data_IF_535874552366
#
_entry.id   IF_535874552366
#
_cell.length_a   1.000
_cell.length_b   1.000
_cell.length_c   1.000
_cell.angle_alpha   90.00
_cell.angle_beta   90.00
_cell.angle_gamma   90.00
#
_symmetry.space_group_name_H-M   'P 1'
#
loop_
_entity.id
_entity.type
_entity.pdbx_description
1 polymer ?
#
# COMPACT_ATOMS: atom_id res chain seq x y z
N UNK A 1 -17.81 -0.80 -4.81
CA UNK A 1 -16.95 -0.87 -3.76
C UNK A 1 -15.51 -0.46 -4.70
N UNK A 2 -14.89 0.55 -3.90
CA UNK A 2 -13.70 1.11 -4.77
C UNK A 2 -13.10 0.17 -5.52
N UNK A 3 -12.16 -0.86 -4.80
CA UNK A 3 -11.30 -1.77 -5.35
C UNK A 3 -11.39 -2.29 -6.37
N UNK A 4 -12.58 -2.57 -6.63
CA UNK A 4 -13.66 -3.36 -7.95
C UNK A 4 -13.30 -2.20 -9.09
N UNK A 5 -13.67 -0.69 -8.67
CA UNK A 5 -14.03 0.18 -9.97
C UNK A 5 -12.30 0.70 -10.18
N UNK A 6 -11.32 0.05 -9.20
CA UNK A 6 -9.72 0.65 -9.83
C UNK A 6 -9.36 -0.63 -10.49
N UNK A 7 -9.82 -2.05 -10.46
CA UNK A 7 -9.63 -2.85 -11.05
C UNK A 7 -10.01 -2.63 -12.96
N UNK A 8 -11.55 -2.59 -12.42
CA UNK A 8 -12.20 -2.36 -13.73
C UNK A 8 -12.10 -0.74 -14.66
N UNK A 9 -11.33 -0.04 -14.12
CA UNK A 9 -10.48 0.97 -14.60
C UNK A 9 -9.75 0.52 -15.94
N UNK A 10 -10.25 1.32 -17.35
CA UNK A 10 -9.53 0.75 -18.16
C UNK A 10 -7.77 1.26 -18.46
N UNK A 11 -7.59 2.50 -18.22
CA UNK A 11 -6.58 2.80 -17.98
C UNK A 11 -5.61 2.38 -17.09
N UNK A 12 -5.75 2.01 -15.66
CA UNK A 12 -5.18 1.36 -15.20
C UNK A 12 -4.93 -0.29 -15.68
N UNK A 13 -5.76 -0.53 -16.04
CA UNK A 13 -5.31 -2.26 -16.82
C UNK A 13 -4.77 -1.99 -17.82
N UNK A 14 -4.68 -1.06 -18.69
CA UNK A 14 -4.02 -1.02 -19.82
C UNK A 14 -2.46 -0.57 -18.95
N UNK A 15 -2.14 0.09 -18.22
CA UNK A 15 -1.15 0.33 -17.72
C UNK A 15 -0.56 -0.96 -16.58
N UNK A 16 -1.71 -1.90 -16.22
CA UNK A 16 -1.04 -3.37 -15.53
C UNK A 16 -0.49 -4.30 -16.88
N UNK A 17 -1.68 -4.01 -17.82
CA UNK A 17 -1.37 -4.92 -18.93
C UNK A 17 0.54 -4.59 -19.75
N UNK A 18 0.99 -3.14 -19.57
CA UNK A 18 2.28 -2.67 -19.79
C UNK A 18 3.50 -3.07 -19.07
N UNK A 19 2.80 -3.43 -17.91
CA UNK A 19 3.83 -3.76 -16.99
C UNK A 19 3.92 -5.55 -16.34
N UNK A 20 3.16 -6.07 -17.21
CA UNK A 20 2.96 -7.62 -17.30
C UNK A 20 2.95 -8.27 -15.71
N UNK A 21 1.58 -7.35 -15.19
CA UNK A 21 0.97 -7.81 -14.11
C UNK A 21 -0.51 -8.55 -14.31
N UNK A 22 -0.70 -9.21 -13.77
CA UNK A 22 -1.90 -10.14 -14.01
C UNK A 22 -2.79 -9.38 -12.54
N UNK A 23 -4.15 -8.87 -12.97
CA UNK A 23 -4.96 -8.92 -12.07
C UNK A 23 -5.87 -9.88 -11.27
N UNK A 24 -6.17 -9.81 -9.92
CA UNK A 24 -6.94 -11.34 -9.57
C UNK A 24 -7.75 -10.61 -8.39
N UNK A 25 -8.95 -10.99 -8.84
CA UNK A 25 -9.92 -10.53 -7.75
C UNK A 25 -9.78 -11.26 -6.66
N UNK A 26 -10.11 -11.45 -5.45
CA UNK A 26 -10.32 -12.67 -4.63
C UNK A 26 -11.08 -12.40 -3.68
N UNK A 27 -12.41 -12.72 -3.85
CA UNK A 27 -13.48 -12.46 -2.50
C UNK A 27 -12.99 -13.25 -1.11
N UNK A 28 -12.68 -12.52 -0.37
CA UNK A 28 -12.22 -12.85 1.23
C UNK A 28 -13.13 -13.95 1.70
N UNK A 29 -13.67 -14.90 1.21
CA UNK A 29 -14.38 -15.98 2.25
C UNK A 29 -12.89 -17.27 2.61
N UNK A 30 -12.12 -17.06 2.34
CA UNK A 30 -11.42 -18.04 2.73
C UNK A 30 -10.42 -17.92 3.87
N UNK A 31 -10.62 -16.70 4.92
CA UNK A 31 -9.46 -16.71 5.60
C UNK A 31 -10.94 -16.32 7.34
N UNK A 32 -10.40 -16.78 8.18
CA UNK A 32 -10.86 -16.49 9.93
C UNK A 32 -10.16 -15.11 9.94
N UNK A 33 -10.58 -13.92 9.86
CA UNK A 33 -9.88 -12.77 10.34
C UNK A 33 -8.36 -12.14 9.69
N UNK A 34 -8.14 -12.76 8.85
CA UNK A 34 -6.74 -12.63 7.65
C UNK A 34 -5.75 -13.05 8.17
N UNK A 35 -5.99 -14.39 9.53
CA UNK A 35 -5.06 -14.85 9.56
C UNK A 35 -4.44 -15.99 8.87
N UNK A 36 -3.53 -15.92 8.42
CA UNK A 36 -2.28 -16.88 7.43
C UNK A 36 -2.20 -18.06 8.00
N UNK A 37 -2.43 -18.14 9.35
CA UNK A 37 -1.67 -19.25 9.80
C UNK A 37 -2.78 -20.80 9.31
N UNK A 38 -3.65 -20.51 9.82
CA UNK A 38 -4.59 -21.24 9.73
C UNK A 38 -5.36 -21.75 8.21
N UNK A 39 -4.43 -22.31 7.14
CA UNK A 39 -4.48 -22.31 5.85
C UNK A 39 -4.91 -21.62 5.01
N UNK A 40 -5.23 -20.16 5.10
CA UNK A 40 -5.48 -18.90 4.29
C UNK A 40 -4.74 -19.21 3.43
N UNK A 41 -2.98 -19.17 3.60
CA UNK A 41 -1.95 -19.23 2.72
C UNK A 41 -2.27 -20.46 1.53
N UNK A 42 -2.24 -21.91 2.27
CA UNK A 42 -2.54 -22.80 1.19
C UNK A 42 -3.62 -22.35 0.03
N UNK A 43 -4.67 -22.03 0.78
CA UNK A 43 -5.46 -21.78 -0.26
C UNK A 43 -5.26 -20.72 -1.02
N UNK A 44 -4.75 -20.09 -0.73
CA UNK A 44 -4.58 -18.60 -1.99
C UNK A 44 -3.48 -19.19 -2.86
N UNK A 45 -2.38 -20.18 -2.22
CA UNK A 45 -1.37 -20.91 -3.24
C UNK A 45 -1.68 -21.77 -3.97
N UNK A 46 -2.95 -22.58 -3.56
CA UNK A 46 -3.87 -23.06 -4.61
C UNK A 46 -4.58 -22.84 -5.21
N UNK A 47 -4.93 -21.77 -5.09
CA UNK A 47 -6.10 -20.40 -6.23
C UNK A 47 -4.71 -20.30 -7.68
N UNK A 48 -3.30 -19.75 -6.57
CA UNK A 48 -2.53 -19.21 -7.70
C UNK A 48 -1.98 -20.10 -8.70
N UNK A 49 -1.44 -21.75 -7.77
CA UNK A 49 -1.31 -22.81 -9.05
C UNK A 49 -2.79 -23.11 -9.63
N UNK A 50 -3.93 -23.09 -9.59
CA UNK A 50 -4.92 -23.50 -10.63
C UNK A 50 -4.94 -22.51 -12.23
N UNK A 51 -4.94 -20.82 -11.24
CA UNK A 51 -4.64 -19.97 -12.24
C UNK A 51 -3.70 -20.33 -13.18
N UNK A 52 -2.39 -20.80 -12.88
CA UNK A 52 -1.34 -20.45 -13.71
C UNK A 52 -1.82 -21.78 -14.65
N UNK A 53 -2.34 -23.46 -14.06
CA UNK A 53 -2.51 -24.58 -14.75
C UNK A 53 -3.25 -23.68 -15.97
N UNK A 54 -4.75 -23.64 -15.38
CA UNK A 54 -5.89 -22.87 -16.54
C UNK A 54 -5.12 -21.86 -17.64
N UNK A 55 -4.26 -21.00 -17.22
CA UNK A 55 -4.37 -19.66 -18.39
C UNK A 55 -2.94 -20.18 -18.97
N UNK A 56 -2.27 -20.96 -18.55
CA UNK A 56 -1.10 -21.21 -19.15
C UNK A 56 0.55 -20.68 -18.86
N UNK A 57 0.02 -19.20 -17.84
CA UNK A 57 0.69 -18.45 -17.55
C UNK A 57 1.56 -19.37 -16.17
N UNK A 58 2.35 -20.33 -16.31
CA UNK A 58 3.19 -20.82 -15.20
C UNK A 58 3.88 -19.87 -13.99
N UNK A 59 3.89 -18.87 -14.47
CA UNK A 59 4.52 -18.01 -13.55
C UNK A 59 3.96 -17.51 -12.78
N UNK A 60 2.32 -17.67 -12.77
CA UNK A 60 1.68 -17.57 -11.48
C UNK A 60 1.70 -17.92 -10.35
N UNK A 61 2.08 -19.11 -10.55
CA UNK A 61 2.46 -20.15 -9.11
C UNK A 61 3.27 -19.40 -8.34
N UNK A 62 4.12 -18.43 -8.56
CA UNK A 62 5.54 -17.98 -7.97
C UNK A 62 5.88 -16.76 -8.09
N UNK A 63 4.93 -16.05 -9.05
CA UNK A 63 4.96 -14.46 -9.24
C UNK A 63 5.55 -13.86 -7.91
N UNK A 64 5.85 -12.79 -7.80
CA UNK A 64 5.42 -11.43 -6.50
C UNK A 64 4.07 -10.78 -6.50
N UNK A 65 3.49 -10.67 -5.25
CA UNK A 65 2.41 -10.40 -4.74
C UNK A 65 2.17 -8.86 -4.37
N UNK A 66 1.49 -8.37 -5.44
CA UNK A 66 1.03 -7.11 -4.50
C UNK A 66 -0.36 -6.87 -4.55
N UNK A 67 -0.28 -6.80 -3.12
CA UNK A 67 -1.83 -6.60 -2.52
C UNK A 67 -2.34 -5.66 -2.25
N UNK A 68 -3.92 -5.80 -2.50
CA UNK A 68 -4.31 -4.41 -2.48
C UNK A 68 -5.77 -4.83 -1.58
N UNK A 69 -5.99 -3.86 -0.85
CA UNK A 69 -7.24 -4.08 -0.38
C UNK A 69 -7.66 -2.76 0.57
N UNK A 70 -9.54 -2.92 0.84
CA UNK A 70 -9.93 -1.59 1.19
C UNK A 70 -10.89 -1.79 2.31
N UNK A 71 -10.82 -0.58 2.80
CA UNK A 71 -12.19 -0.94 4.02
C UNK A 71 -11.56 -2.06 5.30
N UNK A 72 -12.43 -2.47 5.71
CA UNK A 72 -12.27 -3.71 6.57
C UNK A 72 -11.32 -4.75 5.96
N UNK A 73 -11.32 -4.64 4.79
CA UNK A 73 -9.93 -5.70 3.81
C UNK A 73 -8.51 -4.91 3.91
N UNK A 74 -8.54 -3.72 3.99
CA UNK A 74 -7.31 -2.98 3.90
C UNK A 74 -6.06 -3.23 4.92
N UNK A 75 -6.79 -4.36 6.13
CA UNK A 75 -5.17 -4.90 6.55
C UNK A 75 -5.00 -6.03 6.26
N UNK A 76 -5.19 -7.06 5.15
CA UNK A 76 -4.94 -7.89 4.44
C UNK A 76 -3.57 -7.82 3.62
N UNK A 77 -3.25 -6.94 3.05
CA UNK A 77 -2.31 -6.88 1.88
C UNK A 77 -0.95 -6.92 3.92
N UNK A 78 -1.09 -6.45 4.72
CA UNK A 78 0.04 -6.18 5.76
C UNK A 78 0.14 -8.29 6.43
N UNK A 79 -0.86 -8.44 6.88
CA UNK A 79 -1.04 -9.57 7.12
C UNK A 79 -0.26 -10.94 6.16
N UNK A 80 -0.87 -10.53 4.84
CA UNK A 80 0.12 -11.20 3.88
C UNK A 80 1.25 -10.71 4.03
N UNK A 81 1.74 -9.97 4.07
CA UNK A 81 3.77 -9.62 3.86
C UNK A 81 4.13 -10.16 5.25
N UNK A 82 3.28 -10.19 6.33
CA UNK A 82 3.89 -10.51 7.55
C UNK A 82 3.81 -12.02 7.78
N UNK A 83 2.84 -12.76 6.76
CA UNK A 83 3.10 -14.28 6.73
C UNK A 83 4.12 -14.59 5.40
N UNK A 84 4.53 -14.25 4.18
CA UNK A 84 5.13 -14.31 3.66
C UNK A 84 5.94 -13.22 2.87
N UNK A 85 6.63 -12.30 3.63
CA UNK A 85 7.27 -11.26 3.12
C UNK A 85 8.31 -11.61 1.95
N UNK A 86 8.68 -12.38 1.32
CA UNK A 86 9.67 -13.16 0.22
C UNK A 86 8.95 -13.21 -1.00
N UNK A 87 7.23 -13.11 -0.61
CA UNK A 87 6.51 -13.28 -2.03
C UNK A 87 5.76 -12.05 -1.92
N UNK A 88 5.73 -10.72 -1.29
CA UNK A 88 5.11 -9.76 -1.19
C UNK A 88 6.10 -8.83 -1.64
N UNK A 89 5.74 -8.44 -2.96
CA UNK A 89 6.66 -6.74 -3.13
C UNK A 89 6.03 -5.34 -2.80
N UNK A 90 4.62 -5.27 -2.43
CA UNK A 90 4.36 -4.27 -1.90
C UNK A 90 2.94 -4.05 -1.00
N UNK A 91 2.43 -3.55 -0.56
CA UNK A 91 1.18 -3.50 0.63
C UNK A 91 0.41 -2.20 -0.09
N UNK A 92 -1.01 -2.55 -0.55
CA UNK A 92 -1.38 -0.87 -0.83
C UNK A 92 -3.10 -1.29 0.53
N UNK A 93 -2.96 -0.36 1.22
CA UNK A 93 -4.36 -0.37 1.73
C UNK A 93 -5.56 1.08 1.55
N UNK A 94 -6.10 0.76 0.98
CA UNK A 94 -6.88 1.97 0.69
C UNK A 94 -8.59 2.18 1.75
N UNK A 95 -8.48 3.80 2.09
CA UNK A 95 -9.23 3.92 2.97
C UNK A 95 -9.64 2.92 4.35
N UNK A 96 -7.96 2.45 4.75
CA UNK A 96 -8.35 1.32 5.75
C UNK A 96 -7.07 2.00 7.12
N UNK A 97 -6.55 1.22 7.48
CA UNK A 97 -5.59 0.55 8.71
C UNK A 97 -4.02 1.28 7.83
N UNK A 98 -3.22 1.38 8.66
CA UNK A 98 -1.64 0.86 9.16
C UNK A 98 -1.22 -0.20 9.35
N UNK A 99 -0.03 -0.26 8.70
CA UNK A 99 0.45 -1.77 9.25
C UNK A 99 0.33 -2.58 10.53
N UNK A 100 0.60 -1.58 11.60
CA UNK A 100 0.82 -2.53 12.71
C UNK A 100 -0.24 -1.77 13.63
N UNK A 101 -0.72 -0.95 13.12
CA UNK A 101 -2.31 -0.22 13.49
C UNK A 101 -3.33 -1.06 13.79
N UNK A 102 -3.83 -1.89 14.93
CA UNK A 102 -5.20 -3.04 15.11
C UNK A 102 -5.74 -2.49 16.46
N UNK A 103 -6.99 -2.77 15.67
CA UNK A 103 -8.33 -3.10 16.54
C UNK A 103 -7.85 -4.58 17.42
N UNK A 104 -7.49 -4.68 18.79
CA UNK A 104 -7.35 -5.64 19.32
C UNK A 104 -7.86 -7.30 19.32
N UNK A 105 -9.29 -6.58 18.77
CA UNK A 105 -10.26 -7.53 18.51
C UNK A 105 -10.27 -8.67 17.46
N UNK A 106 -9.79 -7.78 16.28
CA UNK A 106 -9.91 -8.11 14.84
C UNK A 106 -8.50 -9.24 14.79
N UNK A 107 -7.36 -9.31 15.20
CA UNK A 107 -6.43 -10.13 15.25
C UNK A 107 -5.72 -9.41 15.92
N UNK A 108 -5.39 -9.99 17.21
CA UNK A 108 -4.42 -9.26 18.71
C UNK A 108 -3.09 -9.75 18.40
N UNK A 109 -2.66 -10.75 18.07
CA UNK A 109 -1.57 -11.57 17.78
C UNK A 109 -0.63 -12.46 16.70
N UNK A 110 -1.10 -12.04 15.93
CA UNK A 110 -0.41 -12.62 14.53
C UNK A 110 0.76 -12.36 13.77
N UNK A 111 1.15 -10.84 14.12
CA UNK A 111 2.46 -10.65 13.63
C UNK A 111 3.54 -11.38 14.67
N UNK A 112 3.43 -11.66 15.86
CA UNK A 112 3.89 -11.80 16.84
C UNK A 112 5.63 -11.70 16.83
N UNK A 113 6.58 -12.21 16.24
CA UNK A 113 7.99 -11.38 15.82
C UNK A 113 8.45 -11.34 14.33
N UNK A 114 6.81 -11.43 13.38
CA UNK A 114 6.99 -11.13 11.69
C UNK A 114 7.28 -9.54 12.10
N UNK A 115 7.30 -9.54 10.51
CA UNK A 115 7.40 -7.68 10.34
C UNK A 115 7.53 -7.64 8.97
N UNK A 116 7.34 -6.87 8.49
CA UNK A 116 7.45 -5.96 6.80
C UNK A 116 8.26 -5.35 6.63
N UNK A 117 9.25 -5.51 7.20
CA UNK A 117 10.99 -4.01 7.26
C UNK A 117 11.14 -4.27 5.65
N UNK A 118 11.10 -2.93 4.64
CA UNK A 118 11.68 -2.91 3.74
C UNK A 118 10.62 -3.51 2.45
N UNK A 119 9.50 -4.10 2.56
CA UNK A 119 8.12 -3.87 2.29
C UNK A 119 8.17 -2.65 1.92
N UNK A 120 7.39 -1.85 0.70
CA UNK A 120 6.59 -0.93 0.53
C UNK A 120 5.15 -1.09 0.97
N UNK A 121 5.03 0.23 1.50
CA UNK A 121 3.59 0.51 1.94
C UNK A 121 2.79 1.52 1.58
N UNK A 122 1.75 1.69 1.14
CA UNK A 122 0.90 2.53 0.75
C UNK A 122 -0.60 2.70 1.43
N UNK A 123 -0.96 3.58 1.87
CA UNK A 123 -2.18 4.22 2.72
C UNK A 123 -2.74 5.04 1.94
N UNK A 124 -4.02 5.04 1.09
CA UNK A 124 -5.05 6.58 0.76
C UNK A 124 -6.07 6.64 1.41
N UNK A 125 -6.14 7.73 1.79
CA UNK A 125 -6.86 8.13 2.76
C UNK A 125 -7.87 9.25 2.76
N UNK A 126 -9.27 9.16 2.49
CA UNK A 126 -9.98 10.76 2.03
C UNK A 126 -10.27 11.74 2.94
N UNK A 127 -10.07 13.03 2.92
CA UNK A 127 -10.48 14.15 3.36
C UNK A 127 -11.46 13.72 4.80
N UNK A 128 -12.52 13.72 3.73
CA UNK A 128 -13.76 13.23 4.91
C UNK A 128 -13.92 12.03 5.95
N UNK A 129 -12.75 11.12 5.70
CA UNK A 129 -12.61 9.78 6.89
C UNK A 129 -11.78 10.85 7.64
N UNK A 130 -11.20 11.66 7.57
CA UNK A 130 -10.12 12.25 8.70
C UNK A 130 -8.34 12.34 8.56
N UNK A 131 -8.19 12.00 7.27
CA UNK A 131 -6.74 11.78 6.23
C UNK A 131 -5.84 12.78 7.31
N UNK A 132 -6.14 14.12 7.85
CA UNK A 132 -5.54 14.67 8.72
C UNK A 132 -4.94 14.00 9.93
N UNK A 133 -5.75 13.53 10.54
CA UNK A 133 -5.40 12.97 11.67
C UNK A 133 -5.16 11.25 11.42
N UNK A 134 -5.89 10.67 11.23
CA UNK A 134 -4.93 9.42 10.29
C UNK A 134 -3.54 9.60 10.55
N UNK A 135 -2.78 10.66 9.56
CA UNK A 135 -1.90 10.24 9.26
C UNK A 135 -1.07 10.76 10.76
N UNK A 136 -1.44 10.97 11.71
CA UNK A 136 -0.76 10.85 13.19
C UNK A 136 -0.29 9.16 13.37
N UNK A 137 -1.21 8.27 13.14
CA UNK A 137 -0.70 7.33 13.34
C UNK A 137 0.01 6.40 12.33
N UNK A 138 0.18 6.78 11.12
CA UNK A 138 0.91 5.79 10.35
C UNK A 138 2.24 6.82 10.45
N UNK A 139 2.45 8.05 10.71
CA UNK A 139 3.98 8.92 11.55
C UNK A 139 4.59 8.02 12.77
N UNK A 140 3.59 7.73 13.50
CA UNK A 140 3.96 6.76 14.92
C UNK A 140 4.14 5.79 14.63
N UNK A 141 3.62 4.74 13.33
CA UNK A 141 4.35 3.54 12.80
C UNK A 141 5.74 3.99 12.53
N UNK A 142 5.91 4.40 11.50
CA UNK A 142 7.25 4.78 11.02
C UNK A 142 8.30 5.46 11.96
N UNK A 143 7.87 6.38 12.97
CA UNK A 143 8.94 6.09 14.45
C UNK A 143 9.07 4.96 14.98
N UNK A 144 8.03 3.74 14.85
CA UNK A 144 8.71 2.64 15.97
C UNK A 144 8.83 1.67 15.17
N UNK A 145 8.74 1.51 13.75
CA UNK A 145 9.67 0.67 12.99
C UNK A 145 9.92 1.56 11.76
N UNK A 146 11.19 2.18 11.63
CA UNK A 146 11.88 2.84 11.14
C UNK A 146 12.07 2.47 9.69
N UNK A 147 12.56 1.05 9.62
CA UNK A 147 12.74 0.06 8.26
C UNK A 147 11.34 -0.10 7.62
N UNK A 148 10.42 0.68 7.89
CA UNK A 148 9.24 0.70 7.39
C UNK A 148 9.38 1.62 6.17
N UNK A 149 9.15 1.03 4.69
CA UNK A 149 8.67 2.51 3.78
C UNK A 149 7.52 2.89 3.53
N UNK A 150 7.08 3.28 4.30
CA UNK A 150 5.43 3.91 4.71
C UNK A 150 5.11 5.02 3.98
N UNK A 151 4.38 5.59 2.70
CA UNK A 151 3.95 6.32 1.90
C UNK A 151 2.20 6.74 2.71
N UNK A 152 1.59 7.61 2.61
CA UNK A 152 0.33 8.40 2.49
C UNK A 152 -0.15 9.04 1.72
N UNK A 153 -1.36 8.85 0.71
CA UNK A 153 -2.10 9.82 -0.46
C UNK A 153 -3.20 9.92 0.60
N UNK A 154 -2.79 10.83 1.17
CA UNK A 154 -4.20 12.47 1.68
C UNK A 154 -4.96 12.33 0.20
N UNK A 155 -6.59 11.96 0.16
CA UNK A 155 -7.35 12.55 -1.08
C UNK A 155 -7.96 13.69 -0.79
N UNK A 156 -7.98 14.89 -1.08
CA UNK A 156 -8.34 16.00 -0.74
C UNK A 156 -10.25 16.27 -1.55
N UNK A 157 -11.29 16.24 -0.69
CA UNK A 157 -12.44 16.10 -1.01
C UNK A 157 -13.08 14.82 -1.68
N UNK A 158 -12.85 13.86 -1.07
CA UNK A 158 -12.80 11.99 -0.84
C UNK A 158 -13.58 11.93 0.42
N UNK A 159 -13.84 10.68 0.15
CA UNK A 159 -14.97 10.07 0.98
C UNK A 159 -14.42 8.79 1.01
N UNK A 160 -15.20 7.80 2.32
CA UNK A 160 -14.56 6.02 1.93
C UNK A 160 -14.83 5.75 0.72
N UNK A 161 -15.45 5.79 -0.17
CA UNK A 161 -16.39 4.89 -1.32
C UNK A 161 -15.58 5.90 -2.50
N UNK A 162 -15.00 6.80 -2.69
CA UNK A 162 -14.73 8.23 -3.46
C UNK A 162 -13.36 7.41 -4.17
N UNK A 163 -14.08 7.08 -5.49
CA UNK A 163 -13.13 6.52 -6.85
C UNK A 163 -13.10 7.55 -7.88
N UNK A 164 -11.76 7.70 -8.08
CA UNK A 164 -11.62 8.79 -9.45
C UNK A 164 -10.16 8.08 -10.07
N UNK A 165 -10.27 8.26 -11.56
CA UNK A 165 -9.36 7.96 -12.57
C UNK A 165 -7.98 8.18 -11.61
N UNK A 166 -7.91 9.17 -11.03
CA UNK A 166 -6.29 9.42 -11.20
C UNK A 166 -6.00 8.78 -9.51
N UNK A 167 -6.87 8.23 -8.75
CA UNK A 167 -6.45 7.48 -8.00
C UNK A 167 -6.21 6.44 -8.42
N UNK A 168 -6.59 5.89 -9.47
CA UNK A 168 -6.37 4.23 -10.14
C UNK A 168 -4.85 4.61 -10.58
N UNK A 169 -4.55 5.87 -11.50
CA UNK A 169 -2.95 6.07 -12.23
C UNK A 169 -2.33 5.85 -10.99
N UNK A 170 -2.52 6.94 -9.97
CA UNK A 170 -1.36 6.84 -8.93
C UNK A 170 -1.01 5.54 -8.18
N UNK A 171 -1.96 4.88 -7.77
CA UNK A 171 -2.14 3.53 -7.79
C UNK A 171 -1.07 2.51 -8.70
N UNK A 172 -1.67 2.70 -9.92
CA UNK A 172 -0.61 2.19 -11.17
C UNK A 172 0.65 2.31 -11.30
N UNK A 173 0.97 3.42 -10.78
CA UNK A 173 2.65 4.48 -10.32
C UNK A 173 3.07 3.83 -9.46
N UNK A 174 2.55 3.67 -8.67
CA UNK A 174 3.03 2.91 -6.94
C UNK A 174 3.29 1.82 -7.37
N UNK A 175 2.63 0.76 -8.17
CA UNK A 175 2.91 -0.52 -8.59
C UNK A 175 4.01 -0.47 -9.41
N UNK A 176 3.87 0.48 -10.25
CA UNK A 176 5.43 0.48 -11.67
C UNK A 176 6.57 0.74 -10.48
N UNK A 177 6.64 1.62 -9.37
CA UNK A 177 7.67 2.01 -8.61
C UNK A 177 8.02 0.63 -7.53
N UNK A 178 6.96 0.17 -7.28
CA UNK A 178 7.30 -1.05 -6.28
C UNK A 178 8.08 -2.40 -7.15
N UNK A 179 7.57 -1.98 -8.45
CA UNK A 179 8.38 -3.69 -9.46
C UNK A 179 10.04 -3.08 -9.44
N UNK A 180 10.08 -1.74 -9.90
CA UNK A 180 11.11 -1.30 -10.16
C UNK A 180 12.68 -1.18 -9.03
N UNK A 181 11.83 -0.91 -8.13
CA UNK A 181 12.49 -1.05 -6.71
C UNK A 181 12.96 -2.02 -5.76
N UNK A 182 11.61 -2.56 -5.71
CA UNK A 182 11.90 -3.74 -5.06
C UNK A 182 11.69 -3.43 -3.22
N UNK A 183 12.36 -4.13 -2.63
CA UNK A 183 12.29 -3.96 -1.09
C UNK A 183 13.52 -2.67 -1.12
N UNK A 184 12.89 -1.69 0.13
CA UNK A 184 13.92 -1.05 -0.31
C UNK A 184 13.62 -0.37 1.67
N UNK A 185 15.57 0.07 1.81
CA UNK A 185 16.07 0.45 3.04
C UNK A 185 15.40 2.20 3.51
N UNK A 186 14.50 2.47 3.58
CA UNK A 186 13.65 3.82 3.86
C UNK A 186 14.45 4.78 4.34
N UNK A 187 15.92 4.22 5.33
CA UNK A 187 16.77 5.17 6.22
C UNK A 187 17.64 5.35 5.24
N UNK A 188 17.73 4.87 3.63
CA UNK A 188 18.93 5.32 3.43
C UNK A 188 18.53 5.44 1.38
N UNK A 189 17.33 5.61 1.37
CA UNK A 189 17.11 5.56 0.17
C UNK A 189 15.78 6.10 0.19
N UNK A 190 15.05 6.75 -1.40
CA UNK A 190 13.76 7.28 -1.13
C UNK A 190 14.15 8.97 -0.71
N UNK A 191 12.44 9.63 -1.05
CA UNK A 191 12.45 10.97 -0.48
C UNK A 191 11.84 10.96 0.76
N UNK A 192 11.47 11.97 1.48
CA UNK A 192 10.68 12.28 2.47
C UNK A 192 9.73 13.48 1.71
N UNK A 193 8.64 13.41 2.49
CA UNK A 193 7.57 14.46 1.78
C UNK A 193 6.77 14.71 3.61
N UNK A 194 6.49 15.80 3.83
CA UNK A 194 6.16 16.45 5.26
C UNK A 194 4.26 15.72 5.01
N UNK A 195 3.61 15.39 5.60
CA UNK A 195 2.38 15.01 5.72
C UNK A 195 1.47 15.55 5.23
N UNK A 196 0.68 15.23 4.44
CA UNK A 196 -0.41 16.48 4.35
C UNK A 196 -1.41 17.60 5.41
N UNK A 197 -1.44 18.44 5.10
CA UNK A 197 -2.19 19.04 6.63
C UNK A 197 -3.83 20.14 5.29
N UNK A 198 -4.49 19.92 5.41
CA UNK A 198 -5.78 21.36 4.70
C UNK A 198 -5.70 22.44 5.35
N UNK A 199 -5.42 23.24 4.16
CA UNK A 199 -5.14 24.44 4.44
C UNK A 199 -4.18 24.97 5.02
N UNK A 200 -3.18 24.21 5.11
CA UNK A 200 -1.57 24.63 4.98
C UNK A 200 -0.66 24.10 3.84
N UNK A 201 0.24 24.90 3.78
CA UNK A 201 1.62 24.54 2.79
C UNK A 201 2.38 23.53 3.61
N UNK A 202 3.05 22.81 2.92
CA UNK A 202 4.42 22.10 3.83
C UNK A 202 5.66 23.21 4.04
N UNK A 203 5.78 23.37 5.10
CA UNK A 203 6.78 24.02 6.08
C UNK A 203 8.58 23.47 5.14
N UNK A 204 8.59 22.40 4.72
CA UNK A 204 9.81 22.17 3.96
C UNK A 204 9.86 21.28 2.83
N UNK A 205 10.48 21.53 1.45
CA UNK A 205 10.45 20.77 0.50
C UNK A 205 10.81 19.34 0.59
N UNK A 206 10.05 18.50 -0.51
CA UNK A 206 10.68 17.41 -0.38
C UNK A 206 11.74 17.12 -1.01
N UNK A 207 12.31 16.09 -0.14
CA UNK A 207 13.95 15.60 -0.97
C UNK A 207 14.38 14.22 -0.66
N UNK A 208 15.68 13.74 -1.12
CA UNK A 208 15.90 12.42 -0.82
C UNK A 208 16.19 12.65 0.74
N UNK A 209 15.99 11.46 1.03
CA UNK A 209 16.29 11.13 2.65
C UNK A 209 17.43 11.66 3.59
N UNK A 210 18.49 11.01 2.54
CA UNK A 210 20.04 12.10 3.12
C UNK A 210 20.31 13.49 2.94
N UNK A 211 19.07 14.54 2.58
CA UNK A 211 19.08 15.89 2.12
C UNK A 211 17.81 16.36 2.87
N UNK A 212 17.07 15.86 3.26
CA UNK A 212 15.46 16.78 3.60
C UNK A 212 15.73 17.14 5.24
N UNK A 213 15.25 18.20 4.83
CA UNK A 213 15.63 19.73 6.16
C UNK A 213 14.43 19.82 6.66
N UNK A 214 13.52 18.80 6.71
CA UNK A 214 12.35 19.32 7.50
C UNK A 214 11.94 18.23 8.72
N UNK A 215 11.51 17.58 9.73
CA UNK A 215 11.35 17.04 10.22
C UNK A 215 11.08 15.65 10.18
N UNK A 216 12.10 14.70 9.93
CA UNK A 216 11.31 12.90 9.33
C UNK A 216 10.26 12.51 9.92
N UNK A 217 9.55 12.59 11.21
CA UNK A 217 8.60 12.31 12.05
C UNK A 217 7.49 13.09 11.89
N UNK A 218 7.93 14.09 10.75
CA UNK A 218 6.22 14.73 10.00
C UNK A 218 6.08 14.34 8.47
N UNK A 219 6.59 13.11 8.41
CA UNK A 219 6.98 12.93 6.73
C UNK A 219 6.78 11.88 6.69
N UNK A 220 6.19 11.29 5.22
CA UNK A 220 6.15 9.87 4.95
C UNK A 220 6.84 10.32 3.63
N UNK A 221 7.50 8.55 3.55
CA UNK A 221 8.63 8.28 2.60
C UNK A 221 8.06 7.94 1.60
N UNK A 222 8.77 8.34 -0.02
CA UNK A 222 8.32 7.80 -1.85
C UNK A 222 9.25 7.32 -2.04
N UNK A 223 9.13 6.43 -3.05
CA UNK A 223 10.40 5.91 -3.86
C UNK A 223 11.30 6.96 -4.25
N UNK A 224 10.58 7.77 -5.09
CA UNK A 224 11.83 8.72 -6.16
C UNK A 224 10.60 10.43 -5.99
N UNK A 225 11.21 11.12 -7.08
CA UNK A 225 10.66 12.25 -7.62
C UNK A 225 9.35 12.43 -8.15
N UNK A 226 9.36 11.34 -9.08
CA UNK A 226 8.36 11.24 -9.62
C UNK A 226 7.09 10.47 -8.74
N UNK A 227 7.12 10.27 -7.74
CA UNK A 227 6.22 9.89 -7.18
C UNK A 227 5.80 10.64 -6.20
N UNK A 228 6.71 11.92 -5.78
CA UNK A 228 6.67 13.35 -4.71
C UNK A 228 5.79 14.03 -5.97
N UNK A 229 5.98 14.18 -6.86
CA UNK A 229 5.54 15.15 -8.04
C UNK A 229 3.49 14.39 -7.61
N UNK A 230 3.84 13.36 -8.35
CA UNK A 230 2.40 12.76 -8.79
C UNK A 230 1.09 12.90 -7.20
N UNK A 231 1.90 13.06 -6.29
CA UNK A 231 1.35 13.12 -4.87
C UNK A 231 0.96 14.46 -4.50
N UNK A 232 1.75 15.51 -4.73
CA UNK A 232 1.64 16.93 -4.95
C UNK A 232 0.49 17.49 -5.79
N UNK A 233 0.72 16.98 -6.89
CA UNK A 233 -0.60 17.17 -8.67
C UNK A 233 -1.48 16.45 -7.47
N UNK A 234 -1.80 15.50 -6.77
CA UNK A 234 -3.04 14.93 -6.28
C UNK A 234 -3.44 15.92 -5.51
N UNK A 235 -2.73 15.94 -4.46
CA UNK A 235 -3.19 17.17 -3.11
C UNK A 235 -3.86 18.24 -3.50
N UNK A 236 -3.54 18.96 -4.89
CA UNK A 236 -3.39 20.43 -4.62
C UNK A 236 -5.40 20.54 -5.65
N UNK A 237 -5.93 19.23 -5.82
CA UNK A 237 -7.31 19.30 -6.63
C UNK A 237 -8.55 19.90 -5.86
#
# INVERSE_FOLDING_TARGET
MEEISILEDEAFRQRMAELDVAQIWVCPSFNHGFDFTDGAWETLDGLLADLAEESGYKELSTAPLIAIGHSAAASWPYYLAAYKPERTLACISVSGQWPYHRDKWLCPDIWGERNINKIPCLETMGEYESAHTWSNEGLKERKEHPLLPLSMLACPAEGHFAYTPEKAQYIALYIKKAMHYGHVDPTKEGWLMERWKKNEKPSCIPAPVNQFKGDPAQAFWFFDREMIEATLAYQSR
#
